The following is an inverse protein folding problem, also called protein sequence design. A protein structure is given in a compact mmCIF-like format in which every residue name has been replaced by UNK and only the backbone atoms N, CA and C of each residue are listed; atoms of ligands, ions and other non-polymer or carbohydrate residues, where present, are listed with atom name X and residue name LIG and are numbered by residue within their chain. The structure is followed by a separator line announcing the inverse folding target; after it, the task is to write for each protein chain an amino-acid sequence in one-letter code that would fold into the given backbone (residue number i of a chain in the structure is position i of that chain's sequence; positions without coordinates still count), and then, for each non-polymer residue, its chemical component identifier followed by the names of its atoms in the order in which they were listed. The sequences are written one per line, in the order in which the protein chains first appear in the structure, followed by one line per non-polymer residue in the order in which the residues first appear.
data_IF_469183383211
#
_entry.id   IF_469183383211
#
_cell.length_a   1.000
_cell.length_b   1.000
_cell.length_c   1.000
_cell.angle_alpha   90.00
_cell.angle_beta   90.00
_cell.angle_gamma   90.00
#
_symmetry.space_group_name_H-M   'P 1'
#
loop_
_entity.id
_entity.type
_entity.pdbx_description
1 polymer ?
#
# COMPACT_ATOMS: atom_id res chain seq x y z
N UNK A 1 12.02 -9.02 7.22
CA UNK A 1 11.64 -9.16 5.82
C UNK A 1 12.35 -9.40 5.00
N UNK A 2 11.90 -10.01 3.42
CA UNK A 2 12.57 -10.57 2.46
C UNK A 2 13.17 -9.21 2.07
N UNK A 3 13.90 -8.87 0.73
CA UNK A 3 14.84 -7.87 0.21
C UNK A 3 13.71 -8.04 -1.08
N UNK A 4 13.29 -6.80 -1.73
CA UNK A 4 12.96 -6.68 -3.19
C UNK A 4 13.87 -7.10 -4.16
N UNK A 5 13.67 -7.03 -5.52
CA UNK A 5 14.31 -7.36 -6.39
C UNK A 5 14.13 -5.83 -7.28
N UNK A 6 13.10 -4.90 -6.82
CA UNK A 6 12.94 -3.81 -7.43
C UNK A 6 11.88 -3.12 -6.29
N UNK A 7 11.19 -2.00 -6.53
CA UNK A 7 9.89 -0.99 -6.30
C UNK A 7 8.95 -1.10 -6.55
N UNK A 8 8.50 -2.13 -7.20
CA UNK A 8 7.08 -2.18 -7.77
C UNK A 8 6.42 -3.34 -6.90
N UNK A 9 5.38 -3.32 -6.36
CA UNK A 9 4.51 -4.59 -5.20
C UNK A 9 3.86 -4.83 -5.79
N UNK A 10 3.85 -5.51 -7.52
CA UNK A 10 2.56 -6.24 -7.65
C UNK A 10 3.03 -7.43 -7.04
N UNK A 11 3.60 -7.95 -7.01
CA UNK A 11 3.28 -9.94 -6.33
C UNK A 11 2.27 -9.66 -4.94
N UNK A 12 2.45 -8.36 -4.79
CA UNK A 12 1.41 -8.27 -3.40
C UNK A 12 -0.06 -8.11 -3.77
N UNK A 13 -0.01 -7.64 -5.00
CA UNK A 13 -1.45 -6.83 -5.41
C UNK A 13 -2.21 -8.39 -4.81
N UNK A 14 -3.59 -8.07 -4.40
CA UNK A 14 -4.50 -8.79 -4.06
C UNK A 14 -5.64 -8.81 -5.16
N UNK A 15 -6.38 -7.75 -5.31
CA UNK A 15 -7.82 -6.90 -6.23
C UNK A 15 -7.42 -5.86 -6.14
N UNK A 16 -8.11 -5.02 -7.21
CA UNK A 16 -8.63 -3.49 -7.35
C UNK A 16 -10.30 -3.60 -6.62
N UNK A 17 -10.52 -2.95 -5.74
CA UNK A 17 -11.99 -2.32 -5.46
C UNK A 17 -12.16 -1.13 -5.36
N UNK A 18 -13.34 -0.67 -5.33
CA UNK A 18 -13.95 0.46 -5.39
C UNK A 18 -14.08 0.92 -3.96
N UNK A 19 -13.20 1.93 -3.61
CA UNK A 19 -13.04 2.51 -2.29
C UNK A 19 -13.73 4.64 -2.08
N UNK A 20 -14.37 4.66 -1.11
CA UNK A 20 -14.71 5.85 -0.66
C UNK A 20 -14.21 6.47 0.02
N UNK A 21 -12.28 6.55 0.25
CA UNK A 21 -11.31 7.77 1.20
C UNK A 21 -11.67 8.96 1.55
N UNK A 22 -12.08 9.69 0.52
CA UNK A 22 -12.60 10.79 0.70
C UNK A 22 -14.22 11.04 -0.11
N UNK A 23 -14.40 11.87 1.12
CA UNK A 23 -16.37 12.49 0.19
C UNK A 23 -16.24 12.93 -0.59
N UNK A 24 -15.36 14.33 -0.85
CA UNK A 24 -14.75 15.09 -1.93
C UNK A 24 -14.90 14.46 -3.12
N UNK A 25 -13.91 13.14 -3.49
CA UNK A 25 -13.45 12.37 -4.23
C UNK A 25 -14.26 11.45 -4.96
N UNK A 26 -15.24 11.06 -4.20
CA UNK A 26 -15.87 9.64 -4.10
C UNK A 26 -15.51 8.79 -4.44
N UNK A 27 -16.19 7.83 -4.90
CA UNK A 27 -15.28 6.08 -4.98
C UNK A 27 -14.62 5.84 -5.90
N UNK A 28 -13.48 5.62 -5.98
CA UNK A 28 -12.47 5.37 -6.61
C UNK A 28 -11.68 3.88 -6.87
N UNK A 29 -11.18 3.66 -8.35
CA UNK A 29 -10.76 2.55 -8.01
C UNK A 29 -8.97 2.33 -7.49
N UNK A 30 -9.23 1.59 -6.29
CA UNK A 30 -7.81 1.54 -5.21
C UNK A 30 -7.39 -0.01 -5.17
N UNK A 31 -6.12 -0.55 -5.63
CA UNK A 31 -5.42 -1.40 -5.57
C UNK A 31 -5.39 -1.33 -3.50
N UNK A 32 -5.59 -3.08 -3.41
CA UNK A 32 -5.23 -3.20 -2.53
C UNK A 32 -4.09 -4.51 -2.24
N UNK A 33 -2.96 -4.14 -1.49
CA UNK A 33 -1.81 -5.09 -1.50
C UNK A 33 -1.96 -6.06 0.20
N UNK A 34 -2.01 -7.38 -0.24
CA UNK A 34 -1.42 -8.08 0.79
C UNK A 34 -0.16 -7.92 1.89
N UNK A 35 -0.06 -7.49 3.07
CA UNK A 35 1.27 -6.93 3.79
C UNK A 35 1.88 -7.94 4.05
N UNK A 36 1.67 -9.26 4.03
CA UNK A 36 2.54 -10.66 3.99
C UNK A 36 3.41 -10.64 2.47
N UNK A 37 2.69 -10.36 1.75
CA UNK A 37 3.84 -10.57 0.39
C UNK A 37 4.24 -9.16 -0.07
N UNK A 38 4.11 -8.03 1.02
CA UNK A 38 5.44 -7.11 0.63
C UNK A 38 6.61 -7.50 1.32
N UNK A 39 8.02 -7.01 0.48
CA UNK A 39 9.16 -7.08 0.81
C UNK A 39 9.80 -5.76 0.94
N UNK A 40 10.70 -5.44 2.23
CA UNK A 40 11.97 -3.99 2.24
C UNK A 40 12.22 -3.93 0.60
N UNK A 41 12.03 -2.27 0.21
CA UNK A 41 12.02 -1.53 -0.70
C UNK A 41 10.90 -1.75 -1.62
N UNK A 42 9.58 -2.21 -1.27
CA UNK A 42 8.78 -2.03 -2.08
C UNK A 42 8.04 -0.78 -1.65
N UNK A 43 7.47 0.23 -2.79
CA UNK A 43 6.84 1.64 -2.93
C UNK A 43 5.25 1.25 -3.32
N UNK A 44 4.56 2.07 -2.82
CA UNK A 44 3.33 1.88 -3.08
C UNK A 44 2.72 3.21 -3.04
N UNK A 45 2.33 4.05 -4.08
CA UNK A 45 1.79 4.70 -4.38
C UNK A 45 0.12 4.94 -3.68
N UNK A 46 -0.03 5.98 -3.12
CA UNK A 46 -1.69 6.40 -2.53
C UNK A 46 -2.34 6.84 -3.87
N UNK A 47 -3.71 6.66 -4.21
CA UNK A 47 -4.46 6.34 -2.95
C UNK A 47 -4.35 4.47 -2.87
N UNK A 48 -4.18 3.98 -1.83
CA UNK A 48 -3.47 2.38 -2.02
C UNK A 48 -4.60 1.96 -0.44
N UNK A 49 -4.60 1.06 -0.32
CA UNK A 49 -5.14 -0.42 0.54
C UNK A 49 -4.03 -1.06 0.76
N UNK A 50 -3.29 -1.65 2.41
CA UNK A 50 -2.81 -2.03 2.87
C UNK A 50 -3.28 -3.24 3.84
N UNK A 51 -4.12 -4.47 3.37
CA UNK A 51 -4.48 -5.43 4.27
C UNK A 51 -3.58 -6.39 5.21
N UNK A 52 -3.73 -6.39 6.57
CA UNK A 52 -2.92 -6.74 7.20
C UNK A 52 -4.00 -7.68 7.95
N UNK A 53 -3.59 -9.19 8.38
CA UNK A 53 -4.52 -10.22 9.33
C UNK A 53 -5.40 -9.15 10.19
N UNK A 54 -4.98 -8.56 10.92
CA UNK A 54 -5.60 -7.58 12.37
C UNK A 54 -5.64 -5.85 12.05
N UNK A 55 -5.68 -5.43 10.60
CA UNK A 55 -5.65 -4.42 10.28
C UNK A 55 -5.37 -3.40 9.01
N UNK A 56 -6.05 -2.57 9.19
CA UNK A 56 -6.46 -2.47 7.45
C UNK A 56 -5.46 -0.80 7.53
N UNK A 57 -4.35 -0.64 6.62
CA UNK A 57 -3.64 0.75 6.69
C UNK A 57 -4.21 1.39 5.67
N UNK A 58 -4.85 2.45 5.16
CA UNK A 58 -4.85 3.09 4.26
C UNK A 58 -3.68 4.35 3.97
N UNK A 59 -3.04 4.13 2.56
CA UNK A 59 -2.37 5.40 2.01
C UNK A 59 -3.11 6.08 1.19
N UNK A 60 -3.12 7.52 1.76
CA UNK A 60 -4.15 8.34 1.13
C UNK A 60 -3.08 8.83 0.05
N UNK A 61 -4.39 9.31 -1.15
CA UNK A 61 -3.65 9.88 -2.43
C UNK A 61 -2.83 11.66 -2.09
N UNK A 62 -1.31 10.98 -2.54
CA UNK A 62 -0.60 11.75 -2.84
C UNK A 62 0.56 11.63 -1.84
N UNK A 63 0.16 10.44 -0.89
CA UNK A 63 1.23 9.76 0.29
C UNK A 63 1.55 8.72 -0.63
N UNK A 64 3.05 8.52 -0.03
CA UNK A 64 3.82 6.86 -0.70
C UNK A 64 4.22 6.38 0.71
N UNK A 65 3.81 5.30 0.50
CA UNK A 65 4.21 3.95 1.64
C UNK A 65 5.60 3.37 1.20
N UNK A 66 6.36 3.19 1.94
CA UNK A 66 7.34 2.13 1.51
C UNK A 66 7.75 1.28 2.76
N UNK A 67 8.25 0.23 2.53
CA UNK A 67 8.53 -0.63 3.03
C UNK A 67 10.11 -1.22 3.62
N UNK A 68 10.22 -0.60 4.96
CA UNK A 68 11.56 -0.34 5.34
C UNK A 68 12.49 -1.60 5.15
N UNK A 69 13.82 -1.42 5.77
CA UNK A 69 14.68 -2.88 6.11
C UNK A 69 14.15 -3.81 6.93
N UNK A 70 13.16 -2.82 8.14
CA UNK A 70 12.70 -4.16 8.97
C UNK A 70 11.37 -4.58 8.78
N UNK A 71 10.77 -4.10 7.69
CA UNK A 71 9.59 -4.27 7.40
C UNK A 71 8.47 -3.28 7.43
N UNK A 72 8.64 -2.43 8.59
CA UNK A 72 7.69 -1.49 8.25
C UNK A 72 7.42 -0.87 7.53
N UNK A 73 5.42 -0.33 7.78
CA UNK A 73 5.24 0.15 6.50
C UNK A 73 5.41 1.59 6.72
N UNK A 74 6.04 2.48 6.34
CA UNK A 74 6.60 3.86 6.68
C UNK A 74 5.93 4.73 5.33
N UNK A 75 5.17 5.67 6.18
CA UNK A 75 4.04 6.66 5.72
C UNK A 75 4.69 7.77 5.20
N UNK A 76 5.12 8.76 3.64
CA UNK A 76 5.86 10.07 3.24
C UNK A 76 4.57 10.99 3.30
N UNK A 77 4.71 11.83 3.89
CA UNK A 77 3.49 12.95 3.23
C UNK A 77 4.80 14.25 2.65
N UNK A 78 4.38 14.62 1.31
CA UNK A 78 5.17 15.86 0.31
C UNK A 78 4.54 16.67 0.76
#
# INVERSE_FOLDING_TARGET
VAEATGSDPAEALLEERSVCLDAQTGFVPTPVYDYAGLRAGHEIAGPAIVDVPTTVVVIPAGVTGRVDRLGNLVLSYR
#
